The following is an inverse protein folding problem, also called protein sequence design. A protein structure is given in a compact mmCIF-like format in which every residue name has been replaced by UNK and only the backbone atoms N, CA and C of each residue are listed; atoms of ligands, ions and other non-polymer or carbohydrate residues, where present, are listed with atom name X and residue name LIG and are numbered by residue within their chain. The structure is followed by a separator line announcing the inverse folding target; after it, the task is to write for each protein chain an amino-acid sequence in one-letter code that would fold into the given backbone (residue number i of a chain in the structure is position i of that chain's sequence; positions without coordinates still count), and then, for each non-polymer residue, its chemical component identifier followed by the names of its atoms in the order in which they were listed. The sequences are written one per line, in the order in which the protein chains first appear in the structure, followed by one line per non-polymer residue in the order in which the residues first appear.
data_IF_109016246438
#
_entry.id   IF_109016246438
#
_cell.length_a   1.000
_cell.length_b   1.000
_cell.length_c   1.000
_cell.angle_alpha   90.00
_cell.angle_beta   90.00
_cell.angle_gamma   90.00
#
_symmetry.space_group_name_H-M   'P 1'
#
loop_
_entity.id
_entity.type
_entity.pdbx_description
1 polymer ?
#
# COMPACT_ATOMS: atom_id res chain seq x y z
N UNK A 1 10.04 33.15 8.15
CA UNK A 1 10.29 32.04 9.00
C UNK A 1 10.61 32.81 10.44
N UNK A 2 10.62 32.69 11.24
CA UNK A 2 11.21 33.39 12.84
C UNK A 2 12.46 32.84 12.69
N UNK A 3 13.04 33.62 13.35
CA UNK A 3 14.75 33.79 13.07
C UNK A 3 14.94 32.57 14.84
N UNK A 4 15.76 31.99 14.19
CA UNK A 4 16.19 30.51 15.32
C UNK A 4 16.36 30.73 16.71
N UNK A 5 16.85 32.25 17.22
CA UNK A 5 16.50 32.43 18.83
C UNK A 5 15.42 32.92 19.49
N UNK A 6 14.15 33.12 18.57
CA UNK A 6 12.59 33.46 18.92
C UNK A 6 11.53 32.43 18.83
N UNK A 7 12.26 31.01 18.18
CA UNK A 7 11.03 29.90 18.04
C UNK A 7 11.00 29.25 19.12
N UNK A 8 10.46 28.28 19.58
CA UNK A 8 10.21 27.88 20.79
C UNK A 8 10.70 26.11 20.33
N UNK A 9 11.11 25.09 19.19
CA UNK A 9 11.76 24.09 19.20
C UNK A 9 11.80 24.33 17.10
N UNK A 10 12.38 23.10 17.50
CA UNK A 10 12.34 22.50 15.93
C UNK A 10 11.28 21.14 15.51
N UNK A 11 10.44 20.88 14.44
CA UNK A 11 9.88 20.16 14.32
C UNK A 11 10.49 19.51 13.08
N UNK A 12 11.17 18.51 13.19
CA UNK A 12 11.70 17.80 11.84
C UNK A 12 10.50 16.60 11.29
N UNK A 13 10.40 16.86 9.88
CA UNK A 13 9.36 15.90 9.12
C UNK A 13 10.15 14.85 8.18
N UNK A 14 9.28 14.30 7.41
CA UNK A 14 10.14 13.15 6.25
C UNK A 14 10.29 13.75 4.79
N UNK A 15 9.50 14.67 5.09
CA UNK A 15 9.53 15.46 3.45
C UNK A 15 9.23 16.80 3.31
N UNK A 16 9.00 18.02 2.40
CA UNK A 16 9.19 19.14 1.87
C UNK A 16 7.96 19.48 1.94
N UNK A 17 6.95 18.87 1.66
CA UNK A 17 5.27 18.71 1.54
C UNK A 17 4.99 18.95 2.54
N UNK A 18 5.14 18.28 3.66
CA UNK A 18 4.62 18.35 5.06
C UNK A 18 5.06 19.34 5.79
N UNK A 19 6.24 19.66 5.76
CA UNK A 19 7.12 20.65 6.78
C UNK A 19 6.23 21.99 5.95
N UNK A 20 6.15 22.61 5.03
CA UNK A 20 5.55 23.28 4.40
C UNK A 20 4.06 23.74 4.96
N UNK A 21 3.21 22.32 5.24
CA UNK A 21 1.74 22.55 5.48
C UNK A 21 1.98 22.57 6.76
N UNK A 22 2.48 21.99 7.24
CA UNK A 22 2.79 22.07 9.05
C UNK A 22 3.12 22.95 9.36
N UNK A 23 4.39 23.80 9.06
CA UNK A 23 4.87 25.26 9.30
C UNK A 23 3.74 26.23 9.17
N UNK A 24 2.73 26.25 8.75
CA UNK A 24 1.53 27.25 8.52
C UNK A 24 0.46 26.79 9.12
N UNK A 25 0.46 25.92 9.85
CA UNK A 25 -0.44 25.64 10.90
C UNK A 25 0.11 25.85 12.79
N UNK A 26 1.20 25.62 12.45
CA UNK A 26 2.53 25.74 13.53
C UNK A 26 2.65 27.46 13.99
N UNK A 27 2.07 28.76 13.09
CA UNK A 27 2.11 29.75 12.93
C UNK A 27 3.45 30.42 13.33
N UNK A 28 4.58 29.84 12.54
CA UNK A 28 5.80 30.09 12.89
C UNK A 28 6.25 30.57 14.28
N UNK A 29 5.82 29.77 15.39
CA UNK A 29 6.19 29.29 16.76
C UNK A 29 7.38 28.38 16.26
N UNK A 30 7.63 27.54 15.44
CA UNK A 30 8.35 26.05 15.54
C UNK A 30 9.23 27.01 13.94
N UNK A 31 10.45 26.43 13.78
CA UNK A 31 11.47 26.05 12.44
C UNK A 31 11.10 24.97 11.87
N UNK A 32 10.02 24.48 11.29
CA UNK A 32 9.77 23.18 10.21
C UNK A 32 11.39 22.72 9.55
N UNK A 33 11.62 22.03 9.52
CA UNK A 33 12.44 21.51 8.24
C UNK A 33 12.45 19.83 8.01
N UNK A 34 13.01 19.65 6.87
CA UNK A 34 12.34 18.29 6.01
C UNK A 34 13.74 17.11 6.24
N UNK A 35 13.87 16.38 6.94
CA UNK A 35 14.76 15.57 6.13
C UNK A 35 14.99 14.75 5.01
N UNK A 36 13.73 14.76 4.45
CA UNK A 36 14.10 13.96 2.56
C UNK A 36 13.73 12.52 3.09
N UNK A 37 12.76 12.01 4.08
CA UNK A 37 12.95 10.48 3.83
C UNK A 37 14.49 9.71 4.95
N UNK A 38 14.89 9.22 4.53
CA UNK A 38 15.69 8.15 5.50
C UNK A 38 17.12 8.93 5.21
N UNK A 39 17.85 8.81 6.20
CA UNK A 39 19.09 9.71 6.21
C UNK A 39 20.52 8.80 6.40
N UNK A 40 20.45 7.47 7.13
CA UNK A 40 20.78 6.43 7.20
C UNK A 40 20.10 5.01 6.67
N UNK A 41 20.99 4.46 6.19
CA UNK A 41 20.41 3.26 5.65
C UNK A 41 22.02 1.95 5.69
N UNK A 42 21.54 0.87 5.20
CA UNK A 42 23.12 0.09 5.22
C UNK A 42 24.34 0.61 3.82
N UNK A 43 25.01 0.11 3.64
CA UNK A 43 26.21 0.64 2.85
C UNK A 43 25.30 -0.15 1.48
N UNK A 44 25.58 0.68 0.37
CA UNK A 44 25.22 0.21 -1.24
C UNK A 44 26.88 -0.56 -1.40
N UNK A 45 27.65 -0.57 -1.28
CA UNK A 45 28.60 -1.61 -1.22
C UNK A 45 29.78 -1.85 -0.04
N UNK A 46 29.03 -2.73 0.50
CA UNK A 46 29.78 -3.28 1.64
C UNK A 46 31.31 -3.43 1.73
N UNK A 47 31.73 -3.22 2.12
CA UNK A 47 33.47 -3.97 2.32
C UNK A 47 33.54 -4.91 3.24
N UNK A 48 32.89 -5.52 4.45
CA UNK A 48 32.90 -6.25 5.54
C UNK A 48 32.98 -7.70 4.56
N UNK A 49 33.30 -8.71 5.68
CA UNK A 49 33.19 -9.97 4.90
C UNK A 49 31.95 -10.47 4.21
N UNK A 50 31.40 -10.26 5.01
CA UNK A 50 29.58 -10.55 4.79
C UNK A 50 29.30 -9.90 3.73
N UNK A 51 30.05 -8.91 3.08
CA UNK A 51 29.33 -7.90 1.45
C UNK A 51 28.01 -7.71 2.11
N UNK A 52 27.14 -7.50 2.87
CA UNK A 52 26.31 -7.37 3.74
C UNK A 52 25.48 -6.11 4.24
N UNK A 53 26.90 -5.52 4.97
CA UNK A 53 26.96 -4.27 6.00
C UNK A 53 26.03 -4.66 7.21
N UNK A 54 26.45 -6.27 7.73
CA UNK A 54 25.61 -6.58 8.62
C UNK A 54 26.37 -7.41 9.67
N UNK A 55 26.84 -7.57 10.61
CA UNK A 55 27.61 -8.29 11.64
C UNK A 55 26.49 -9.55 11.72
N UNK A 56 26.56 -10.78 11.13
CA UNK A 56 26.20 -12.14 11.22
C UNK A 56 25.95 -12.57 12.59
N UNK A 57 28.08 -12.74 13.30
CA UNK A 57 27.94 -13.29 14.03
C UNK A 57 27.59 -12.09 15.33
N UNK A 58 27.34 -11.34 15.10
CA UNK A 58 26.91 -10.46 16.47
C UNK A 58 25.43 -9.93 16.60
N UNK A 59 24.67 -10.92 16.31
CA UNK A 59 22.97 -10.91 15.99
C UNK A 59 22.62 -10.36 15.10
N UNK A 60 22.84 -10.14 13.86
CA UNK A 60 22.53 -9.68 12.82
C UNK A 60 22.93 -8.50 12.79
N UNK A 61 23.67 -7.81 13.67
CA UNK A 61 23.71 -5.81 13.87
C UNK A 61 23.88 -5.26 12.25
N UNK A 62 22.71 -4.43 12.05
CA UNK A 62 23.50 -3.49 10.86
C UNK A 62 24.15 -2.19 10.98
N UNK A 63 25.30 -2.21 9.83
CA UNK A 63 25.96 -0.86 10.09
C UNK A 63 25.46 -0.33 9.31
N UNK A 64 24.53 0.88 9.85
CA UNK A 64 24.10 2.12 8.91
C UNK A 64 25.21 3.14 8.63
N UNK A 65 25.28 3.59 7.41
CA UNK A 65 25.89 4.75 7.22
C UNK A 65 25.03 5.92 6.64
N UNK A 66 25.57 7.31 7.09
CA UNK A 66 24.87 7.86 6.57
C UNK A 66 24.69 7.94 4.54
N UNK A 67 23.03 8.35 3.81
CA UNK A 67 23.31 8.20 2.34
C UNK A 67 23.58 8.75 1.57
N UNK A 68 24.17 8.75 0.79
CA UNK A 68 25.00 10.12 -0.07
C UNK A 68 23.93 11.16 -0.59
N UNK A 69 24.74 12.15 -0.19
CA UNK A 69 23.44 13.18 -0.63
C UNK A 69 23.30 13.78 0.67
N UNK A 70 22.76 13.12 1.45
CA UNK A 70 21.93 13.15 3.18
C UNK A 70 23.20 13.89 4.15
N UNK A 71 24.02 14.09 4.09
CA UNK A 71 25.57 14.80 5.07
C UNK A 71 25.04 16.55 5.02
N UNK A 72 24.32 17.27 3.99
CA UNK A 72 24.40 18.65 3.99
C UNK A 72 23.06 18.77 4.59
N UNK A 73 21.77 17.65 4.56
CA UNK A 73 20.52 17.69 5.71
C UNK A 73 21.27 17.81 6.92
N UNK A 74 21.93 16.87 7.23
CA UNK A 74 22.14 16.21 8.67
C UNK A 74 22.76 17.56 9.23
N UNK A 75 23.50 18.14 8.66
CA UNK A 75 24.69 19.43 8.84
C UNK A 75 23.56 20.65 9.26
N UNK A 76 22.45 20.51 8.62
CA UNK A 76 21.60 21.83 8.64
C UNK A 76 20.47 21.10 10.24
N UNK A 77 19.89 20.58 9.72
CA UNK A 77 19.64 19.76 11.27
C UNK A 77 19.91 19.84 12.64
N UNK A 78 21.43 19.36 12.65
CA UNK A 78 22.71 19.68 13.55
C UNK A 78 22.64 21.14 14.02
N UNK A 79 22.48 22.34 12.78
CA UNK A 79 22.70 23.35 13.11
C UNK A 79 21.72 24.31 13.55
N UNK A 80 20.31 24.11 13.18
CA UNK A 80 18.76 24.23 13.83
C UNK A 80 18.67 24.05 14.67
N UNK A 81 19.06 22.48 15.41
CA UNK A 81 18.88 21.82 17.04
C UNK A 81 19.64 22.49 17.94
N UNK A 82 21.16 22.43 17.34
CA UNK A 82 21.84 23.56 18.72
C UNK A 82 21.28 24.89 18.88
N UNK A 83 20.85 25.71 17.88
CA UNK A 83 19.99 27.31 18.42
C UNK A 83 18.55 27.02 18.88
N UNK A 84 18.08 25.36 19.51
CA UNK A 84 16.55 25.48 20.02
C UNK A 84 16.72 25.05 21.30
N UNK A 85 15.70 25.37 22.06
CA UNK A 85 15.51 24.46 23.71
C UNK A 85 14.85 23.16 23.44
N UNK A 86 14.11 22.55 22.26
CA UNK A 86 13.46 21.16 22.27
C UNK A 86 13.41 20.83 20.53
N UNK A 87 14.10 19.37 20.21
CA UNK A 87 13.85 19.14 18.77
C UNK A 87 12.42 18.33 18.64
N UNK A 88 11.46 18.12 17.76
CA UNK A 88 10.34 17.41 18.04
C UNK A 88 10.81 16.65 16.33
N UNK A 89 10.48 14.86 16.27
CA UNK A 89 10.55 14.55 15.24
C UNK A 89 9.33 13.99 14.68
N UNK A 90 8.30 14.40 13.85
CA UNK A 90 7.11 14.22 13.30
C UNK A 90 6.77 13.68 12.00
N UNK A 91 7.63 12.49 11.81
CA UNK A 91 7.84 11.18 10.81
C UNK A 91 6.68 10.75 11.13
N UNK A 92 6.05 9.84 9.55
CA UNK A 92 4.68 9.28 9.75
C UNK A 92 4.69 8.31 11.02
N UNK A 93 2.97 8.21 11.33
CA UNK A 93 3.02 6.98 12.43
C UNK A 93 3.45 5.56 12.10
N UNK A 94 4.09 5.14 11.81
CA UNK A 94 4.93 3.65 11.04
C UNK A 94 6.34 3.58 11.32
N UNK A 95 6.61 2.42 11.23
CA UNK A 95 7.77 1.59 11.36
C UNK A 95 8.89 2.37 10.90
N UNK A 96 8.21 2.56 9.34
CA UNK A 96 9.40 3.25 8.55
C UNK A 96 9.86 4.73 9.00
N UNK A 97 8.69 5.45 9.77
CA UNK A 97 8.96 6.63 10.22
C UNK A 97 9.52 7.03 11.61
N UNK A 98 9.10 5.36 12.14
CA UNK A 98 10.03 5.48 13.47
C UNK A 98 11.42 5.30 13.50
N UNK A 99 11.83 4.64 12.69
CA UNK A 99 13.25 4.36 12.02
C UNK A 99 14.22 5.51 11.85
N UNK A 100 13.12 6.08 10.59
CA UNK A 100 13.58 7.68 10.52
C UNK A 100 14.22 8.59 11.66
N UNK A 101 13.06 8.57 12.34
CA UNK A 101 12.97 9.27 13.58
C UNK A 101 14.37 8.87 14.56
N UNK A 102 14.49 7.85 15.24
CA UNK A 102 15.73 6.81 15.45
C UNK A 102 17.29 7.24 14.81
N UNK A 103 17.16 7.26 13.62
CA UNK A 103 18.61 7.94 13.05
C UNK A 103 18.71 9.19 13.02
N UNK A 104 17.28 9.51 13.08
CA UNK A 104 18.04 11.59 12.81
C UNK A 104 18.16 11.91 14.62
N UNK A 105 17.70 11.17 15.47
CA UNK A 105 18.07 11.82 17.19
C UNK A 105 19.55 10.98 17.58
N UNK A 106 19.79 10.01 16.88
CA UNK A 106 21.18 9.41 16.87
C UNK A 106 22.47 10.04 16.13
N UNK A 107 21.77 11.27 15.13
CA UNK A 107 22.97 12.16 14.71
C UNK A 107 22.63 13.55 15.51
N UNK A 108 22.01 14.21 16.27
CA UNK A 108 21.20 14.88 16.77
C UNK A 108 21.97 15.30 18.66
N UNK A 109 21.69 14.21 18.92
CA UNK A 109 21.43 14.12 20.32
C UNK A 109 22.34 14.43 21.41
N UNK A 110 24.00 14.59 20.37
CA UNK A 110 25.40 15.54 21.03
C UNK A 110 24.98 16.84 21.04
N UNK A 111 24.08 17.44 20.32
CA UNK A 111 23.78 18.76 20.21
C UNK A 111 22.53 19.20 20.90
N UNK A 112 21.96 18.45 20.92
CA UNK A 112 20.37 18.59 21.75
C UNK A 112 19.81 17.41 22.07
N UNK A 113 19.83 17.35 23.62
CA UNK A 113 19.53 15.53 24.16
C UNK A 113 17.75 15.92 24.06
N UNK A 114 17.32 17.05 24.23
CA UNK A 114 15.87 17.41 24.12
C UNK A 114 15.16 16.98 23.09
N UNK A 115 15.21 15.84 22.63
CA UNK A 115 14.12 15.10 21.51
C UNK A 115 13.38 14.80 21.87
N UNK A 116 12.40 14.69 21.37
CA UNK A 116 10.63 13.95 21.11
C UNK A 116 10.30 13.75 20.19
N UNK A 117 9.17 12.40 19.96
CA UNK A 117 8.59 12.07 19.30
C UNK A 117 7.18 12.58 19.49
N UNK A 118 6.42 13.10 17.76
CA UNK A 118 5.18 13.47 17.76
C UNK A 118 4.80 12.80 16.88
N UNK A 119 3.18 11.89 16.95
CA UNK A 119 2.68 10.97 15.64
C UNK A 119 1.68 12.60 15.11
N UNK A 120 1.31 12.73 14.17
CA UNK A 120 0.00 13.14 13.02
C UNK A 120 -0.68 12.00 12.86
N UNK A 121 -1.54 11.99 12.98
CA UNK A 121 -2.53 10.87 12.52
C UNK A 121 -3.20 11.48 11.25
N UNK A 122 -3.21 12.85 10.92
CA UNK A 122 -3.90 13.46 9.30
C UNK A 122 -2.97 15.01 9.80
N UNK A 123 -2.70 15.66 8.87
CA UNK A 123 -2.44 16.77 8.67
C UNK A 123 -3.39 17.43 8.64
N UNK A 124 -4.02 17.91 9.50
CA UNK A 124 -5.34 19.10 9.88
C UNK A 124 -4.72 20.18 11.39
N UNK A 125 -5.25 21.11 11.01
CA UNK A 125 -5.07 21.67 12.09
C UNK A 125 -4.74 21.29 13.67
N UNK A 126 -6.06 20.85 13.36
CA UNK A 126 -6.32 19.65 14.83
C UNK A 126 -5.61 18.70 15.37
N UNK A 127 -5.48 17.98 14.38
CA UNK A 127 -4.66 16.98 14.23
C UNK A 127 -2.85 16.78 14.56
N UNK A 128 -2.54 18.23 13.93
CA UNK A 128 -1.05 18.40 14.65
C UNK A 128 -1.28 19.41 16.13
N UNK A 129 -2.15 19.67 16.31
CA UNK A 129 -2.45 20.42 17.33
C UNK A 129 -2.35 19.12 18.59
N UNK A 130 -3.41 18.63 18.25
CA UNK A 130 -3.44 16.99 19.57
C UNK A 130 -2.31 16.63 19.69
N UNK A 131 -1.16 16.46 18.35
CA UNK A 131 -0.28 15.51 18.18
C UNK A 131 0.85 15.94 19.04
N UNK A 132 1.61 17.55 18.70
CA UNK A 132 1.93 18.48 19.64
C UNK A 132 1.77 18.20 21.32
N UNK A 133 0.38 18.18 22.09
CA UNK A 133 -0.18 18.02 22.96
C UNK A 133 0.34 16.60 23.20
N UNK A 134 0.77 15.57 22.60
CA UNK A 134 0.88 14.33 23.41
C UNK A 134 2.44 14.06 22.44
N UNK A 135 3.20 14.32 23.02
CA UNK A 135 4.72 14.27 22.91
C UNK A 135 5.75 12.69 23.40
N UNK A 136 6.21 11.89 22.72
CA UNK A 136 6.44 10.48 23.19
C UNK A 136 8.19 10.21 23.44
N UNK A 137 8.75 9.23 23.66
CA UNK A 137 9.85 8.61 23.34
C UNK A 137 9.83 7.79 21.88
N UNK A 138 10.73 7.55 21.53
CA UNK A 138 11.16 6.30 20.07
C UNK A 138 10.67 4.82 20.90
N UNK A 139 9.52 4.47 19.74
CA UNK A 139 9.43 3.63 19.83
C UNK A 139 10.13 1.97 19.89
N UNK A 140 10.90 1.73 20.11
CA UNK A 140 12.22 0.48 20.06
C UNK A 140 11.78 -0.31 19.06
N UNK A 141 10.81 -0.74 19.52
CA UNK A 141 9.86 -2.23 19.28
C UNK A 141 9.83 -2.09 17.72
N UNK A 142 9.23 -0.89 17.32
CA UNK A 142 9.31 -0.29 15.99
C UNK A 142 10.50 -0.05 15.12
N UNK A 143 11.42 0.04 15.37
CA UNK A 143 13.02 0.90 15.25
C UNK A 143 12.99 -0.94 15.01
N UNK A 144 12.84 -1.43 15.88
CA UNK A 144 13.58 -3.05 15.74
C UNK A 144 13.19 -3.96 14.59
N UNK A 145 11.71 -3.84 14.86
CA UNK A 145 10.84 -4.14 13.52
C UNK A 145 10.79 -3.58 12.31
N UNK A 146 11.69 -2.95 12.12
CA UNK A 146 11.84 -2.37 10.95
C UNK A 146 13.43 -2.61 10.53
N UNK A 147 14.04 -2.64 11.44
CA UNK A 147 16.07 -2.59 11.48
C UNK A 147 15.73 -4.75 10.74
N UNK A 148 15.00 -5.50 11.53
CA UNK A 148 14.91 -7.02 10.93
C UNK A 148 14.14 -7.07 9.91
N UNK A 149 13.39 -6.21 9.26
CA UNK A 149 12.80 -6.26 7.74
C UNK A 149 13.65 -6.12 6.73
N UNK A 150 14.61 -4.59 7.70
CA UNK A 150 15.78 -4.36 6.44
C UNK A 150 17.24 -5.16 6.27
N UNK A 151 17.08 -5.89 7.28
CA UNK A 151 18.27 -6.78 7.52
C UNK A 151 17.86 -8.35 6.47
N UNK A 152 16.55 -8.54 6.73
CA UNK A 152 16.03 -9.56 5.85
C UNK A 152 15.91 -9.73 4.54
N UNK A 153 15.51 -8.35 4.17
CA UNK A 153 15.42 -7.89 2.84
C UNK A 153 16.98 -7.54 2.07
N UNK A 154 17.91 -7.56 2.79
CA UNK A 154 19.38 -7.74 2.33
C UNK A 154 20.00 -8.71 2.37
N UNK A 155 19.86 -9.80 3.25
CA UNK A 155 20.60 -10.97 3.15
C UNK A 155 19.16 -11.83 1.81
N UNK A 156 18.30 -11.25 1.49
CA UNK A 156 17.14 -12.39 0.75
C UNK A 156 17.80 -11.55 -0.63
N UNK A 157 17.73 -10.70 -1.19
CA UNK A 157 18.19 -9.69 -1.78
C UNK A 157 20.14 -10.37 -2.70
N UNK A 158 20.98 -10.29 -1.66
CA UNK A 158 22.16 -10.16 -1.84
C UNK A 158 22.52 -11.41 -1.91
N UNK A 159 21.86 -12.70 -1.02
CA UNK A 159 21.99 -14.28 -1.20
C UNK A 159 21.52 -14.63 -2.10
N UNK A 160 20.21 -14.60 -2.28
CA UNK A 160 19.49 -15.38 -3.25
C UNK A 160 19.55 -14.82 -5.09
N UNK A 161 19.48 -13.22 -4.79
CA UNK A 161 19.49 -12.82 -6.01
C UNK A 161 20.63 -13.58 -7.42
N UNK A 162 21.68 -13.17 -6.80
CA UNK A 162 23.19 -14.35 -7.78
C UNK A 162 22.84 -15.34 -7.84
N UNK A 163 22.40 -16.05 -6.71
CA UNK A 163 22.37 -17.50 -7.06
C UNK A 163 21.39 -17.91 -8.28
N UNK A 164 20.04 -16.84 -7.90
CA UNK A 164 18.92 -17.67 -9.47
C UNK A 164 19.88 -17.28 -10.52
N UNK A 165 20.85 -15.97 -10.89
CA UNK A 165 21.08 -15.32 -12.02
C UNK A 165 22.19 -16.77 -12.36
N UNK A 166 22.81 -17.52 -11.60
CA UNK A 166 23.80 -18.81 -11.53
C UNK A 166 23.35 -19.68 -12.24
N UNK A 167 21.70 -20.25 -11.58
CA UNK A 167 21.11 -21.37 -11.49
C UNK A 167 20.25 -21.44 -12.46
N UNK A 168 19.68 -20.28 -13.18
CA UNK A 168 18.67 -20.25 -14.62
C UNK A 168 19.44 -19.81 -15.83
N UNK A 169 20.66 -19.51 -15.31
CA UNK A 169 21.84 -19.40 -16.74
C UNK A 169 21.24 -18.32 -18.00
N UNK A 170 20.26 -17.37 -17.69
CA UNK A 170 19.34 -16.40 -18.68
C UNK A 170 20.24 -14.95 -18.47
N UNK A 171 19.78 -14.65 -19.72
CA UNK A 171 20.22 -12.92 -20.08
C UNK A 171 19.18 -12.31 -19.09
N UNK A 172 18.22 -12.57 -18.86
CA UNK A 172 17.23 -11.87 -18.09
C UNK A 172 17.75 -11.65 -16.68
N UNK A 173 17.81 -10.08 -16.24
CA UNK A 173 17.80 -10.14 -14.62
C UNK A 173 17.24 -10.34 -13.57
N UNK A 174 17.28 -11.48 -13.19
CA UNK A 174 16.00 -12.21 -12.31
C UNK A 174 17.24 -11.83 -10.65
N UNK A 175 15.70 -11.48 -9.77
CA UNK A 175 15.73 -10.92 -8.56
C UNK A 175 15.09 -11.66 -7.50
N UNK A 176 15.79 -12.27 -6.48
CA UNK A 176 14.72 -12.00 -5.53
C UNK A 176 14.43 -11.06 -4.09
N UNK A 177 13.38 -11.45 -3.50
CA UNK A 177 13.25 -10.31 -2.75
C UNK A 177 11.38 -10.43 -2.23
N UNK A 178 11.03 -10.70 -0.89
CA UNK A 178 9.97 -10.75 -0.43
C UNK A 178 8.33 -10.13 -1.15
N UNK A 179 8.63 -9.50 -1.51
CA UNK A 179 7.20 -8.92 -2.68
C UNK A 179 6.85 -9.39 -3.64
N UNK A 180 7.94 -9.90 -4.46
CA UNK A 180 8.05 -9.99 -5.87
C UNK A 180 8.45 -11.31 -5.71
N UNK A 181 8.61 -12.28 -4.67
CA UNK A 181 8.54 -13.69 -4.78
C UNK A 181 7.27 -14.15 -4.71
N UNK A 182 6.51 -13.48 -3.13
CA UNK A 182 5.19 -14.10 -3.32
C UNK A 182 4.33 -13.17 -4.01
N UNK A 183 4.22 -12.32 -4.63
CA UNK A 183 3.30 -12.21 -6.02
C UNK A 183 3.73 -12.77 -7.12
N UNK A 184 4.76 -13.35 -7.25
CA UNK A 184 4.98 -14.24 -8.25
C UNK A 184 4.64 -15.53 -8.45
N UNK A 185 4.50 -16.28 -7.13
CA UNK A 185 3.87 -17.46 -6.33
C UNK A 185 2.33 -17.23 -6.42
N UNK A 186 1.72 -16.27 -6.20
CA UNK A 186 0.37 -16.18 -6.14
C UNK A 186 -0.04 -16.23 -7.69
N UNK A 187 0.64 -15.99 -8.73
CA UNK A 187 0.52 -15.59 -10.37
C UNK A 187 0.70 -17.15 -10.93
N UNK A 188 1.88 -18.02 -9.96
CA UNK A 188 2.02 -19.31 -10.71
C UNK A 188 0.80 -19.94 -10.43
N UNK A 189 0.33 -19.99 -9.24
CA UNK A 189 -0.51 -20.86 -8.14
C UNK A 189 -2.35 -20.17 -9.39
N UNK A 190 -2.22 -19.32 -9.52
CA UNK A 190 -3.65 -18.95 -10.00
C UNK A 190 -3.34 -19.57 -11.99
N UNK A 191 -2.39 -19.39 -12.67
CA UNK A 191 -1.84 -19.95 -13.80
C UNK A 191 -2.35 -21.30 -13.32
N UNK A 192 -1.64 -22.40 -12.58
CA UNK A 192 -1.76 -23.81 -12.44
C UNK A 192 -3.61 -23.90 -12.51
N UNK A 193 -4.29 -23.07 -11.71
CA UNK A 193 -5.95 -23.29 -11.98
C UNK A 193 -6.20 -22.76 -12.82
N UNK A 194 -6.15 -22.23 -13.62
CA UNK A 194 -6.57 -22.05 -15.43
C UNK A 194 -5.75 -23.07 -15.66
N UNK A 195 -5.00 -23.52 -16.16
CA UNK A 195 -4.29 -24.62 -16.74
C UNK A 195 -4.83 -25.96 -16.29
N UNK A 196 -5.49 -26.65 -15.15
CA UNK A 196 -6.46 -27.53 -14.72
C UNK A 196 -7.65 -27.32 -14.70
N UNK A 197 -8.16 -26.12 -14.97
CA UNK A 197 -9.86 -25.93 -15.20
C UNK A 197 -10.42 -27.14 -16.49
N UNK A 198 -11.36 -27.54 -16.28
CA UNK A 198 -11.97 -28.51 -17.01
C UNK A 198 -13.48 -28.20 -17.42
N UNK A 199 -13.12 -27.14 -18.77
CA UNK A 199 -15.17 -26.61 -19.00
C UNK A 199 -15.86 -27.83 -18.81
N UNK A 200 -17.26 -26.93 -17.80
CA UNK A 200 -17.97 -27.85 -17.84
C UNK A 200 -19.02 -27.28 -18.64
N UNK A 201 -19.50 -27.95 -19.93
CA UNK A 201 -21.08 -27.73 -19.95
C UNK A 201 -22.26 -27.68 -19.43
N UNK A 202 -22.88 -26.27 -19.41
CA UNK A 202 -24.29 -26.53 -19.38
C UNK A 202 -25.26 -25.49 -20.08
N UNK A 203 -26.54 -25.61 -19.47
CA UNK A 203 -27.53 -24.79 -20.38
C UNK A 203 -28.42 -24.35 -19.49
N UNK A 204 -29.17 -23.18 -19.65
CA UNK A 204 -29.87 -22.49 -19.32
C UNK A 204 -31.54 -22.49 -20.18
N UNK A 205 -32.35 -22.44 -19.49
CA UNK A 205 -33.94 -22.19 -20.11
C UNK A 205 -33.96 -21.24 -19.91
N UNK A 206 -34.54 -19.98 -20.89
CA UNK A 206 -35.37 -19.30 -20.72
C UNK A 206 -36.84 -18.75 -21.59
N UNK A 207 -37.78 -18.54 -20.84
CA UNK A 207 -38.94 -18.33 -21.58
C UNK A 207 -39.17 -16.60 -21.52
N UNK A 208 -39.86 -16.68 -22.76
CA UNK A 208 -40.78 -15.27 -22.82
C UNK A 208 -42.37 -15.46 -23.06
N UNK A 209 -43.17 -14.71 -21.54
CA UNK A 209 -44.58 -14.87 -22.01
C UNK A 209 -45.41 -13.45 -22.57
N UNK A 210 -46.12 -14.08 -23.00
CA UNK A 210 -46.98 -12.41 -23.24
C UNK A 210 -48.28 -12.20 -22.56
N UNK A 211 -48.12 -11.22 -21.65
CA UNK A 211 -49.68 -11.49 -21.03
C UNK A 211 -50.50 -10.51 -21.61
N UNK A 212 -51.77 -11.03 -21.17
CA UNK A 212 -53.30 -10.36 -22.05
C UNK A 212 -53.04 -9.02 -21.81
N UNK A 213 -52.43 -8.11 -21.28
CA UNK A 213 -51.57 -6.74 -21.63
C UNK A 213 -51.05 -6.10 -22.40
N UNK A 214 -50.37 -7.27 -22.71
CA UNK A 214 -49.35 -7.12 -24.08
C UNK A 214 -48.06 -7.04 -23.58
N UNK A 215 -47.62 -7.27 -22.15
CA UNK A 215 -46.34 -6.97 -21.76
C UNK A 215 -45.31 -8.29 -21.74
N UNK A 216 -44.08 -7.71 -22.47
CA UNK A 216 -43.47 -9.45 -22.20
C UNK A 216 -42.43 -9.63 -20.85
N UNK A 217 -42.87 -10.83 -20.26
CA UNK A 217 -42.43 -11.21 -18.75
C UNK A 217 -41.11 -12.28 -19.57
N UNK A 218 -40.07 -12.11 -18.90
CA UNK A 218 -38.90 -12.89 -18.97
C UNK A 218 -38.68 -13.91 -17.70
N UNK A 219 -38.75 -14.94 -18.14
CA UNK A 219 -38.62 -16.06 -16.86
C UNK A 219 -37.62 -17.06 -17.20
N UNK A 220 -36.74 -17.52 -16.12
CA UNK A 220 -35.50 -18.28 -16.19
C UNK A 220 -36.10 -19.79 -15.41
N UNK A 221 -35.75 -20.68 -15.92
CA UNK A 221 -36.08 -21.83 -15.21
C UNK A 221 -34.90 -22.35 -13.68
N UNK A 222 -35.90 -22.33 -12.73
CA UNK A 222 -35.26 -22.00 -11.03
C UNK A 222 -35.17 -23.26 -10.67
N UNK A 223 -36.50 -23.61 -10.86
CA UNK A 223 -36.35 -25.40 -9.75
C UNK A 223 -36.99 -26.07 -11.20
N UNK A 224 -36.67 -27.58 -11.03
CA UNK A 224 -37.15 -28.69 -11.40
C UNK A 224 -37.55 -29.28 -10.74
N UNK A 225 -38.59 -30.22 -10.61
CA UNK A 225 -39.03 -30.84 -9.38
C UNK A 225 -38.14 -30.87 -7.92
N UNK A 226 -38.53 -29.29 -7.62
CA UNK A 226 -38.07 -28.68 -6.59
C UNK A 226 -36.55 -28.43 -6.70
N UNK A 227 -35.71 -28.96 -7.29
CA UNK A 227 -33.95 -29.01 -7.23
C UNK A 227 -33.88 -27.87 -8.01
N UNK A 228 -32.76 -27.57 -7.66
CA UNK A 228 -31.69 -26.73 -9.09
C UNK A 228 -31.45 -27.39 -10.36
N UNK A 229 -32.39 -26.60 -11.36
CA UNK A 229 -32.01 -27.87 -12.47
C UNK A 229 -30.30 -27.77 -13.14
N UNK A 230 -29.76 -29.11 -13.14
CA UNK A 230 -28.50 -29.48 -13.85
C UNK A 230 -28.58 -29.94 -14.76
N UNK A 231 -28.33 -28.97 -15.79
CA UNK A 231 -28.69 -29.46 -17.52
C UNK A 231 -27.67 -29.52 -18.39
N UNK A 232 -26.57 -30.14 -18.22
CA UNK A 232 -25.15 -30.73 -18.54
C UNK A 232 -25.06 -30.88 -20.21
N UNK A 233 -26.00 -30.90 -21.31
CA UNK A 233 -26.18 -30.81 -22.17
C UNK A 233 -27.11 -30.61 -23.12
N UNK A 234 -27.25 -30.44 -24.42
CA UNK A 234 -28.21 -29.93 -25.50
C UNK A 234 -30.01 -31.24 -25.36
N UNK A 235 -29.27 -32.23 -25.40
CA UNK A 235 -30.22 -33.19 -25.45
C UNK A 235 -31.40 -33.10 -24.48
N UNK A 236 -30.28 -33.36 -22.85
CA UNK A 236 -31.18 -32.56 -21.84
C UNK A 236 -32.21 -31.80 -21.38
N UNK A 237 -31.62 -30.31 -22.29
CA UNK A 237 -32.20 -29.34 -22.46
C UNK A 237 -33.05 -28.85 -23.46
N UNK A 238 -33.14 -29.85 -24.64
CA UNK A 238 -34.61 -30.11 -25.77
C UNK A 238 -35.46 -30.99 -25.03
N UNK A 239 -35.58 -31.92 -24.08
CA UNK A 239 -36.13 -32.81 -23.65
C UNK A 239 -37.15 -32.20 -23.01
N UNK A 240 -36.60 -31.16 -21.76
CA UNK A 240 -37.03 -30.48 -20.82
C UNK A 240 -38.14 -29.12 -21.48
N UNK A 241 -37.44 -29.07 -22.83
CA UNK A 241 -38.41 -27.88 -23.65
C UNK A 241 -39.28 -28.59 -24.19
N UNK A 242 -39.34 -30.01 -24.84
CA UNK A 242 -40.36 -30.56 -25.27
C UNK A 242 -41.80 -30.98 -24.14
N UNK A 243 -41.25 -31.22 -22.91
CA UNK A 243 -42.19 -31.62 -21.77
C UNK A 243 -42.53 -30.34 -21.41
N UNK A 244 -42.06 -28.87 -21.51
CA UNK A 244 -42.84 -27.61 -21.44
C UNK A 244 -43.58 -27.20 -22.62
N UNK A 245 -43.33 -27.47 -23.56
CA UNK A 245 -44.37 -26.93 -24.70
C UNK A 245 -46.07 -27.75 -24.48
N UNK A 246 -46.82 -26.60 -24.89
CA UNK A 246 -48.48 -26.65 -25.04
C UNK A 246 -48.79 -26.74 -23.12
N UNK A 247 -47.97 -26.65 -22.39
CA UNK A 247 -48.29 -26.36 -20.94
C UNK A 247 -48.86 -25.00 -20.85
N UNK A 248 -49.77 -25.01 -19.98
CA UNK A 248 -50.33 -23.55 -19.04
C UNK A 248 -49.22 -23.14 -18.17
N UNK A 249 -49.21 -22.01 -17.97
CA UNK A 249 -48.18 -21.35 -17.06
C UNK A 249 -48.91 -20.27 -16.14
N UNK A 250 -48.78 -20.63 -14.87
CA UNK A 250 -49.05 -19.55 -14.00
C UNK A 250 -48.42 -19.02 -12.79
N UNK A 251 -48.80 -17.96 -12.87
CA UNK A 251 -47.96 -17.20 -11.64
C UNK A 251 -48.48 -17.58 -10.58
N UNK A 252 -48.06 -18.28 -9.97
CA UNK A 252 -47.86 -18.48 -8.40
C UNK A 252 -47.94 -17.33 -7.23
N UNK A 253 -46.57 -16.72 -6.90
CA UNK A 253 -46.28 -16.16 -5.74
C UNK A 253 -45.67 -14.83 -6.66
N UNK A 254 -45.65 -13.52 -5.83
CA UNK A 254 -45.38 -12.12 -6.20
C UNK A 254 -44.85 -11.73 -5.07
N UNK A 255 -43.60 -11.91 -4.78
CA UNK A 255 -42.64 -10.97 -3.70
C UNK A 255 -41.89 -10.00 -4.15
N UNK A 256 -42.80 -8.74 -3.50
CA UNK A 256 -41.88 -7.74 -2.94
C UNK A 256 -40.63 -7.35 -1.96
N UNK A 257 -39.48 -7.09 -2.65
CA UNK A 257 -38.64 -7.02 -1.22
C UNK A 257 -37.96 -5.27 -2.02
N UNK A 258 -37.80 -4.86 -0.60
CA UNK A 258 -37.44 -3.32 -0.80
C UNK A 258 -35.69 -3.62 -1.07
N UNK A 259 -34.79 -3.22 -1.69
CA UNK A 259 -33.21 -3.33 -1.73
C UNK A 259 -33.04 -1.96 -1.56
N UNK A 260 -32.28 -1.91 -0.53
CA UNK A 260 -31.73 -0.48 -0.64
C UNK A 260 -30.41 -0.56 -1.06
N UNK A 261 -29.91 0.11 -1.93
CA UNK A 261 -28.69 0.56 -2.49
C UNK A 261 -28.00 1.52 -2.31
N UNK A 262 -26.89 1.31 -1.17
CA UNK A 262 -26.25 2.22 -0.97
C UNK A 262 -24.95 2.72 -2.15
N UNK A 263 -24.71 4.32 -2.05
CA UNK A 263 -23.64 4.41 -2.94
C UNK A 263 -22.67 4.03 -2.89
N UNK A 264 -21.39 3.29 -3.59
CA UNK A 264 -20.67 2.90 -3.25
C UNK A 264 -19.17 3.86 -3.05
N UNK A 265 -18.67 3.27 -1.83
CA UNK A 265 -17.86 4.32 -1.11
C UNK A 265 -16.86 5.06 -2.13
N UNK A 266 -16.41 6.33 -1.94
CA UNK A 266 -14.76 6.76 -2.73
C UNK A 266 -14.01 6.05 -2.88
N UNK A 267 -13.55 5.78 -4.57
CA UNK A 267 -12.46 5.12 -4.71
C UNK A 267 -11.21 5.91 -4.12
N UNK A 268 -10.48 4.79 -3.48
CA UNK A 268 -9.10 4.60 -3.36
C UNK A 268 -8.41 4.38 -4.19
N UNK A 269 -6.98 4.42 -4.38
CA UNK A 269 -6.37 3.87 -5.63
C UNK A 269 -6.01 2.63 -6.01
N UNK A 270 -6.12 1.92 -5.44
CA UNK A 270 -6.48 0.40 -5.77
C UNK A 270 -7.58 0.33 -6.51
N UNK A 271 -8.84 0.53 -5.92
CA UNK A 271 -10.11 0.42 -6.17
C UNK A 271 -10.02 1.04 -7.62
N UNK A 272 -9.65 2.54 -7.99
CA UNK A 272 -9.82 3.53 -9.01
C UNK A 272 -8.82 2.55 -10.22
N UNK A 273 -7.91 2.02 -9.58
CA UNK A 273 -6.78 1.55 -10.91
C UNK A 273 -7.48 -0.04 -11.48
N UNK A 274 -8.34 -0.85 -10.46
CA UNK A 274 -8.71 -2.15 -10.57
C UNK A 274 -10.14 -1.58 -11.67
N UNK A 275 -11.14 -0.51 -11.18
CA UNK A 275 -12.68 -0.50 -11.85
C UNK A 275 -12.91 -0.21 -13.29
N UNK A 276 -11.17 0.00 -14.09
CA UNK A 276 -12.11 0.09 -15.19
C UNK A 276 -10.41 -0.22 -16.42
N UNK A 277 -10.25 -0.96 -17.67
CA UNK A 277 -9.24 -1.15 -18.56
C UNK A 277 -10.11 -0.09 -19.65
N UNK A 278 -11.81 0.02 -19.29
CA UNK A 278 -11.98 0.49 -20.83
C UNK A 278 -12.86 1.88 -20.94
N UNK A 279 -12.98 2.75 -19.36
CA UNK A 279 -13.58 4.08 -19.58
C UNK A 279 -11.98 5.11 -19.65
N UNK A 280 -11.40 4.76 -19.91
CA UNK A 280 -9.96 5.32 -19.21
C UNK A 280 -9.29 6.05 -20.26
N UNK A 281 -9.97 6.85 -21.26
CA UNK A 281 -9.45 7.17 -22.42
C UNK A 281 -9.87 8.81 -21.65
N UNK A 282 -10.61 9.08 -20.96
CA UNK A 282 -10.87 10.32 -20.67
C UNK A 282 -10.56 11.11 -19.47
N UNK A 283 -9.81 10.29 -18.69
CA UNK A 283 -9.15 10.23 -17.52
C UNK A 283 -7.56 10.06 -17.14
N UNK A 284 -7.32 9.41 -18.47
CA UNK A 284 -5.36 9.39 -18.19
C UNK A 284 -4.82 10.98 -18.10
N UNK A 285 -4.84 12.15 -18.73
CA UNK A 285 -4.43 13.22 -18.11
C UNK A 285 -4.20 13.36 -16.56
N UNK A 286 -5.71 13.33 -16.18
CA UNK A 286 -5.30 13.78 -14.42
C UNK A 286 -4.57 12.59 -13.57
N UNK A 287 -5.18 11.60 -13.92
CA UNK A 287 -3.90 9.82 -13.70
C UNK A 287 -3.05 9.90 -13.34
N UNK A 288 -2.16 10.61 -15.04
CA UNK A 288 -0.88 10.59 -14.81
C UNK A 288 -0.52 11.92 -13.95
N UNK A 289 -1.26 12.84 -14.20
CA UNK A 289 -1.03 14.22 -13.36
C UNK A 289 -1.16 13.85 -11.50
N UNK A 290 -2.20 13.46 -11.06
CA UNK A 290 -1.91 12.90 -9.52
C UNK A 290 -0.90 11.91 -8.89
N UNK A 291 -0.78 10.79 -9.93
CA UNK A 291 0.40 9.63 -9.58
C UNK A 291 2.03 10.98 -9.93
N UNK A 292 2.11 11.66 -10.66
CA UNK A 292 3.51 12.65 -10.78
C UNK A 292 3.75 13.29 -10.22
N UNK A 293 2.38 13.71 -9.42
CA UNK A 293 2.71 14.86 -8.03
C UNK A 293 2.88 14.40 -6.95
N UNK A 294 2.20 13.10 -6.87
CA UNK A 294 2.84 12.28 -5.40
C UNK A 294 4.20 11.40 -5.50
N UNK A 295 4.69 10.32 -6.57
CA UNK A 295 5.80 9.81 -6.14
C UNK A 295 6.34 9.63 -7.50
N UNK A 296 7.40 10.18 -7.00
CA UNK A 296 8.77 10.10 -7.99
C UNK A 296 9.74 9.20 -7.36
N UNK A 297 9.42 7.62 -7.98
CA UNK A 297 9.83 6.69 -7.37
C UNK A 297 11.06 6.39 -8.52
N UNK A 298 11.84 6.23 -8.37
CA UNK A 298 13.32 5.95 -9.30
C UNK A 298 13.38 4.67 -8.45
N UNK A 299 13.29 3.26 -9.30
CA UNK A 299 13.73 1.88 -9.04
C UNK A 299 15.09 2.35 -9.45
#
# INVERSE_FOLDING_TARGET
MPKSSQAKGLVIVESPAKAKTIGKYLGGEFIVEASVGHVKDLPQKPRDESRLGIDIDKGYKPRYVVISGKKEILKKLKDLASKVNKVIIATDPDREGEAIAWHIKTEIEDVNPNVKRVLFTEITKNGIEKGMQNPRDIDMNLVEAQQARRVLDRIVGYRISPFLKKVVNDKISLSAGRVQSVALRLVCEREEEIRNFKPEEYWTIEAEFQTRGGEILKAKLFKLNGEDPKIPNKETAERILDDLRGKNFVISDIRKKEILRNPPPPFITSTLQSSEPNRHRDFKPYFTQLITSHHRWKF
#
